data_IF_446461457845
#
_entry.id   IF_446461457845
#
_cell.length_a   1.000
_cell.length_b   1.000
_cell.length_c   1.000
_cell.angle_alpha   90.00
_cell.angle_beta   90.00
_cell.angle_gamma   90.00
#
_symmetry.space_group_name_H-M   'P 1'
#
loop_
_entity.id
_entity.type
_entity.pdbx_description
1 polymer ?
#
# COMPACT_ATOMS: atom_id res chain seq x y z
N UNK A 1 -11.12 -5.50 -2.75
CA UNK A 1 -10.60 -4.71 -1.23
C UNK A 1 -8.93 -5.18 -1.66
N UNK A 2 -7.85 -4.22 -0.89
CA UNK A 2 -6.79 -4.80 -1.24
C UNK A 2 -6.17 -4.92 0.37
N UNK A 3 -5.04 -5.92 0.36
CA UNK A 3 -4.49 -6.05 2.13
C UNK A 3 -3.22 -5.67 1.59
N UNK A 4 -2.45 -5.31 2.27
CA UNK A 4 -0.62 -5.03 2.46
C UNK A 4 -0.27 -5.88 3.46
N UNK A 5 1.43 -7.06 2.90
CA UNK A 5 1.51 -7.80 3.59
C UNK A 5 3.01 -6.54 4.17
N UNK A 6 3.70 -6.79 5.55
CA UNK A 6 4.68 -5.81 6.25
C UNK A 6 5.06 -6.67 6.74
N UNK A 7 6.43 -6.57 7.19
CA UNK A 7 7.63 -7.14 8.00
C UNK A 7 9.08 -7.41 7.57
N UNK A 8 9.46 -7.91 8.32
CA UNK A 8 11.54 -7.83 7.61
C UNK A 8 11.38 -8.98 6.38
N UNK A 9 12.52 -8.92 5.50
CA UNK A 9 13.15 -9.80 5.02
C UNK A 9 13.56 -10.96 5.49
N UNK A 10 12.88 -12.32 4.56
CA UNK A 10 13.09 -13.30 5.22
C UNK A 10 11.87 -13.67 6.08
N UNK A 11 10.91 -12.90 6.53
CA UNK A 11 10.00 -13.26 7.17
C UNK A 11 8.73 -14.03 6.82
N UNK A 12 8.89 -14.36 4.91
CA UNK A 12 8.04 -15.22 4.43
C UNK A 12 6.58 -14.65 3.73
N UNK A 13 6.98 -13.16 3.81
CA UNK A 13 5.61 -12.50 3.20
C UNK A 13 4.90 -13.19 1.94
N UNK A 14 6.35 -13.60 0.84
CA UNK A 14 6.14 -14.11 -0.50
C UNK A 14 5.46 -15.39 -0.71
N UNK A 15 6.13 -16.23 0.76
CA UNK A 15 5.61 -17.48 0.46
C UNK A 15 4.29 -17.57 1.13
N UNK A 16 3.69 -16.58 2.32
CA UNK A 16 2.60 -16.75 3.10
C UNK A 16 1.46 -16.38 1.78
N UNK A 17 1.97 -15.19 0.90
CA UNK A 17 1.16 -14.97 0.08
C UNK A 17 1.10 -16.18 -1.26
N UNK A 18 2.41 -16.83 -1.63
CA UNK A 18 1.85 -17.94 -2.72
C UNK A 18 0.97 -19.25 -1.81
N UNK A 19 1.36 -19.31 -0.50
CA UNK A 19 0.26 -20.21 -0.16
C UNK A 19 -1.38 -20.04 0.17
N UNK A 20 -1.38 -18.78 0.39
CA UNK A 20 -3.21 -18.13 0.44
C UNK A 20 -3.70 -18.30 -1.03
N UNK A 21 -2.70 -17.77 -2.11
CA UNK A 21 -3.45 -17.10 -3.54
C UNK A 21 -2.78 -18.19 -4.34
N UNK A 22 -2.19 -19.46 -4.24
CA UNK A 22 -1.42 -20.37 -5.18
C UNK A 22 -0.39 -19.42 -6.30
N UNK A 23 -0.05 -17.92 -6.06
CA UNK A 23 0.73 -16.78 -7.10
C UNK A 23 1.95 -16.67 -6.04
N UNK A 24 2.72 -16.62 -6.97
CA UNK A 24 4.18 -15.91 -6.22
C UNK A 24 4.82 -14.57 -6.45
N UNK A 25 4.63 -13.49 -5.91
CA UNK A 25 4.95 -12.49 -6.38
C UNK A 25 6.20 -11.29 -6.77
N UNK A 26 7.19 -12.46 -6.51
CA UNK A 26 8.03 -12.37 -6.70
C UNK A 26 8.23 -12.13 -8.54
N UNK A 27 8.13 -11.09 -9.29
CA UNK A 27 8.31 -11.25 -10.61
C UNK A 27 9.50 -10.64 -11.34
N UNK A 28 10.18 -10.08 -11.04
CA UNK A 28 11.36 -9.63 -11.81
C UNK A 28 12.53 -10.75 -11.74
N UNK A 29 13.66 -11.03 -12.68
CA UNK A 29 14.53 -12.13 -12.08
C UNK A 29 15.89 -11.90 -11.46
N UNK A 30 15.70 -10.71 -11.20
CA UNK A 30 16.46 -10.59 -9.93
C UNK A 30 16.39 -10.27 -8.11
N UNK A 31 14.70 -10.47 -8.26
CA UNK A 31 14.36 -10.96 -6.73
C UNK A 31 14.40 -12.36 -6.73
N UNK A 32 14.05 -12.80 -7.71
CA UNK A 32 14.42 -14.53 -7.74
C UNK A 32 15.71 -15.07 -7.37
N UNK A 33 16.43 -14.13 -7.72
CA UNK A 33 18.04 -14.09 -7.94
C UNK A 33 18.84 -14.07 -6.39
N UNK A 34 17.66 -13.11 -5.79
CA UNK A 34 18.31 -12.79 -4.57
C UNK A 34 17.54 -13.04 -3.37
N UNK A 35 16.60 -14.41 -3.28
CA UNK A 35 15.35 -14.61 -3.03
C UNK A 35 14.43 -13.14 -2.21
N UNK A 36 14.59 -11.76 -2.45
CA UNK A 36 13.97 -10.92 -1.44
C UNK A 36 12.91 -9.90 -2.65
N UNK A 37 12.14 -9.34 -2.03
CA UNK A 37 11.30 -8.66 -3.13
C UNK A 37 12.18 -7.42 -2.89
N UNK A 38 12.31 -6.72 -4.35
CA UNK A 38 12.32 -5.31 -4.79
C UNK A 38 11.37 -3.87 -4.94
N UNK A 39 10.08 -5.06 -5.86
CA UNK A 39 9.27 -3.87 -6.32
C UNK A 39 7.83 -4.41 -6.00
N UNK A 40 6.59 -3.75 -5.49
CA UNK A 40 5.69 -3.95 -5.37
C UNK A 40 5.24 -5.50 -5.89
N UNK A 41 4.77 -6.89 -5.16
CA UNK A 41 4.32 -7.63 -5.93
C UNK A 41 2.95 -7.14 -5.97
N UNK A 42 2.00 -8.50 -6.55
CA UNK A 42 0.42 -8.42 -6.69
C UNK A 42 -0.25 -9.90 -6.66
N UNK A 43 -0.96 -10.51 -5.67
CA UNK A 43 -1.38 -11.47 -5.48
C UNK A 43 -2.87 -11.20 -5.78
N UNK A 44 -3.71 -12.61 -6.11
CA UNK A 44 -5.05 -12.90 -5.94
C UNK A 44 -5.65 -13.53 -5.27
N UNK A 45 -6.58 -13.24 -4.54
CA UNK A 45 -7.59 -14.54 -3.82
C UNK A 45 -8.96 -14.44 -4.59
N UNK A 46 -9.96 -15.29 -5.35
CA UNK A 46 -10.31 -15.53 -5.60
C UNK A 46 -11.39 -16.00 -4.50
N UNK A 47 -12.87 -14.96 -4.53
CA UNK A 47 -13.37 -16.04 -3.31
C UNK A 47 -15.18 -16.37 -3.95
N UNK A 48 -15.88 -16.53 -3.52
CA UNK A 48 -17.38 -16.34 -4.21
C UNK A 48 -17.79 -15.43 -4.59
N UNK A 49 -17.54 -14.46 -3.78
CA UNK A 49 -18.52 -13.33 -3.99
C UNK A 49 -17.41 -11.94 -4.40
N UNK A 50 -16.15 -11.75 -3.69
CA UNK A 50 -15.13 -11.00 -4.02
C UNK A 50 -13.87 -11.82 -4.25
N UNK A 51 -12.86 -10.62 -4.85
CA UNK A 51 -11.36 -11.07 -4.90
C UNK A 51 -10.69 -10.20 -4.15
N UNK A 52 -10.12 -10.62 -3.32
CA UNK A 52 -8.83 -9.79 -2.19
C UNK A 52 -7.54 -9.58 -3.01
N UNK A 53 -7.19 -8.60 -3.03
CA UNK A 53 -6.25 -8.31 -3.60
C UNK A 53 -5.18 -7.92 -2.35
N UNK A 54 -4.21 -8.14 -2.46
CA UNK A 54 -2.60 -8.11 -1.81
C UNK A 54 -1.45 -7.50 -2.34
N UNK A 55 -0.86 -6.49 -1.97
CA UNK A 55 0.49 -5.81 -2.07
C UNK A 55 1.43 -6.67 -0.89
N UNK A 56 2.16 -7.63 -1.93
CA UNK A 56 3.34 -7.68 -1.26
C UNK A 56 4.82 -6.54 -1.54
N UNK A 57 4.90 -6.41 -0.26
CA UNK A 57 6.05 -4.77 -0.33
C UNK A 57 7.46 -5.66 0.15
N UNK A 58 8.42 -5.16 -0.14
CA UNK A 58 9.82 -5.32 -0.03
C UNK A 58 9.99 -5.08 1.66
N UNK A 59 11.12 -5.68 1.93
CA UNK A 59 11.52 -5.97 3.74
C UNK A 59 12.07 -5.20 3.77
N UNK A 60 12.96 -4.98 2.90
CA UNK A 60 14.82 -4.45 3.32
C UNK A 60 14.48 -2.58 3.06
N UNK A 61 15.03 -1.97 3.95
CA UNK A 61 14.77 -0.91 4.26
C UNK A 61 15.27 0.20 3.17
N UNK A 62 15.83 -0.19 2.32
CA UNK A 62 16.59 -0.14 0.69
C UNK A 62 15.17 0.55 -0.13
N UNK A 63 14.27 -0.16 0.09
CA UNK A 63 12.97 -0.48 -0.84
C UNK A 63 11.87 0.32 0.03
N UNK A 64 12.16 1.08 0.95
CA UNK A 64 11.04 1.23 1.81
C UNK A 64 10.38 2.21 1.46
N UNK A 65 11.22 3.26 0.56
CA UNK A 65 10.21 4.28 -0.54
C UNK A 65 9.13 3.56 -1.70
N UNK A 66 9.37 2.14 -2.02
CA UNK A 66 8.70 1.22 -3.20
C UNK A 66 7.39 1.00 -2.14
N UNK A 67 7.50 0.50 -1.03
CA UNK A 67 6.65 0.05 0.34
C UNK A 67 5.58 1.25 0.69
N UNK A 68 6.25 2.59 0.75
CA UNK A 68 5.12 3.51 0.88
C UNK A 68 4.20 4.23 -0.13
N UNK A 69 4.83 4.02 -1.41
CA UNK A 69 3.73 4.54 -2.53
C UNK A 69 3.20 3.01 -2.42
N UNK A 70 3.06 1.98 -1.95
CA UNK A 70 2.24 1.26 -2.41
C UNK A 70 1.08 0.62 -1.13
N UNK A 71 1.13 1.64 -0.24
CA UNK A 71 0.49 1.71 0.87
C UNK A 71 -0.84 2.65 1.01
N UNK A 72 -1.22 3.56 0.09
CA UNK A 72 -2.10 4.78 -0.05
C UNK A 72 -3.29 3.77 -0.57
N UNK A 73 -4.63 4.64 0.23
CA UNK A 73 -5.67 3.75 0.38
C UNK A 73 -6.30 1.86 0.51
N UNK A 74 -5.42 1.86 0.73
CA UNK A 74 -5.51 0.60 1.78
C UNK A 74 -5.74 0.63 2.90
N UNK A 75 -6.72 -0.90 3.51
CA UNK A 75 -7.32 -0.18 5.26
C UNK A 75 -6.65 -1.13 5.65
N UNK A 76 -5.93 -2.28 5.24
CA UNK A 76 -6.05 -3.83 5.62
C UNK A 76 -4.03 -3.94 5.59
N UNK A 77 -4.04 -4.61 6.78
CA UNK A 77 -2.52 -4.84 6.92
C UNK A 77 -2.22 -5.74 7.90
N UNK A 78 -1.25 -6.73 6.79
CA UNK A 78 -0.65 -8.30 7.38
C UNK A 78 0.85 -7.76 7.77
N UNK A 79 0.80 -7.48 9.23
CA UNK A 79 2.24 -7.89 9.82
C UNK A 79 2.75 -8.91 10.39
N UNK A 80 3.95 -9.54 9.26
CA UNK A 80 4.35 -10.65 9.40
C UNK A 80 5.63 -11.20 10.04
N UNK A 81 6.08 -11.34 10.97
CA UNK A 81 6.46 -11.74 12.30
C UNK A 81 7.12 -13.63 11.99
N UNK A 82 8.29 -13.96 11.63
CA UNK A 82 8.79 -15.07 11.55
C UNK A 82 8.79 -15.79 13.17
N UNK A 83 8.21 -17.01 13.22
CA UNK A 83 8.45 -17.49 14.42
C UNK A 83 9.86 -17.91 15.69
N UNK A 84 10.41 -18.07 14.22
CA UNK A 84 12.43 -18.65 14.66
C UNK A 84 13.16 -17.52 14.40
N UNK A 85 12.67 -16.30 14.67
CA UNK A 85 13.65 -14.87 14.46
C UNK A 85 13.12 -14.12 15.39
N UNK A 86 12.05 -13.57 15.49
CA UNK A 86 10.94 -12.78 16.07
C UNK A 86 10.76 -11.43 15.28
N UNK A 87 10.77 -9.85 16.44
CA UNK A 87 10.73 -8.96 15.88
C UNK A 87 12.42 -8.46 15.35
N UNK A 88 12.88 -8.11 14.13
CA UNK A 88 13.69 -7.61 13.70
C UNK A 88 13.81 -6.61 13.29
N UNK A 89 15.00 -5.92 12.99
CA UNK A 89 15.02 -4.57 12.75
C UNK A 89 14.39 -3.63 11.92
N UNK A 90 14.03 -4.18 11.00
CA UNK A 90 12.81 -3.43 9.50
C UNK A 90 11.57 -3.93 9.85
N UNK A 91 11.17 -5.45 11.03
CA UNK A 91 9.98 -5.12 11.40
C UNK A 91 9.55 -3.89 12.21
N UNK A 92 10.20 -3.47 13.00
CA UNK A 92 10.36 -2.59 13.89
C UNK A 92 10.31 -0.89 13.48
N UNK A 93 10.50 -1.14 11.88
CA UNK A 93 10.56 0.14 11.05
C UNK A 93 8.91 0.16 10.57
N UNK A 94 8.83 -0.96 9.98
CA UNK A 94 7.29 -1.50 9.22
C UNK A 94 6.22 -0.95 10.17
N UNK A 95 6.48 -0.76 11.67
CA UNK A 95 5.85 -1.66 12.79
C UNK A 95 5.42 0.35 13.01
N UNK A 96 6.98 1.36 13.15
CA UNK A 96 6.65 2.78 13.27
C UNK A 96 5.71 3.50 11.71
N UNK A 97 6.03 2.72 10.86
CA UNK A 97 4.91 3.26 9.19
C UNK A 97 3.30 2.72 9.56
N UNK A 98 3.65 1.04 10.07
CA UNK A 98 1.87 0.76 10.17
C UNK A 98 0.81 1.55 11.46
N UNK A 99 1.57 2.00 12.12
CA UNK A 99 0.75 3.01 13.17
C UNK A 99 0.24 4.45 12.40
N UNK A 100 1.23 4.75 11.54
CA UNK A 100 1.31 6.13 11.44
C UNK A 100 0.08 6.23 10.48
N UNK A 101 0.16 5.50 9.78
CA UNK A 101 -1.32 5.23 8.75
C UNK A 101 -2.86 4.76 8.98
N UNK A 102 -2.43 4.93 9.87
CA UNK A 102 -4.23 4.46 10.40
C UNK A 102 -4.91 3.53 9.72
N UNK A 103 -4.63 2.08 9.69
CA UNK A 103 -5.59 0.68 9.49
C UNK A 103 -6.36 1.17 9.95
N UNK A 104 -7.24 0.37 9.30
CA UNK A 104 -8.57 0.18 9.89
C UNK A 104 -8.63 -1.30 10.72
N UNK A 105 -7.62 -1.87 10.30
CA UNK A 105 -7.20 -3.48 10.62
C UNK A 105 -5.69 -3.88 10.81
N UNK A 106 -5.00 -4.15 11.59
CA UNK A 106 -3.31 -4.91 11.20
C UNK A 106 -3.45 -6.09 11.99
N UNK A 107 -3.75 -7.32 11.11
CA UNK A 107 -3.70 -8.43 12.03
C UNK A 107 -2.26 -8.85 11.88
N UNK A 108 -1.66 -9.73 12.58
CA UNK A 108 -0.37 -10.76 13.05
C UNK A 108 -0.47 -11.94 12.59
N UNK A 109 0.36 -11.71 11.79
CA UNK A 109 0.97 -13.46 10.86
C UNK A 109 2.07 -13.94 11.46
N UNK A 110 2.15 -14.64 12.37
CA UNK A 110 3.24 -15.18 12.83
C UNK A 110 3.34 -16.75 11.83
N UNK A 111 4.74 -16.61 10.89
CA UNK A 111 5.01 -17.70 10.30
C UNK A 111 6.09 -18.27 10.40
N UNK A 112 6.61 -19.40 10.03
CA UNK A 112 7.47 -20.52 10.12
C UNK A 112 7.23 -20.88 11.05
N UNK A 113 5.96 -21.21 11.99
CA UNK A 113 5.46 -22.13 13.03
C UNK A 113 5.92 -23.67 13.23
N UNK A 114 6.27 -24.14 12.07
CA UNK A 114 7.35 -25.40 11.65
C UNK A 114 8.70 -25.63 12.31
N UNK A 115 8.97 -23.77 12.80
CA UNK A 115 10.48 -24.26 13.46
C UNK A 115 10.80 -23.87 14.54
N UNK A 116 9.78 -23.40 15.27
CA UNK A 116 9.36 -22.79 16.80
C UNK A 116 8.43 -23.72 17.91
N UNK A 117 8.87 -23.90 18.86
CA UNK A 117 8.48 -24.56 19.43
C UNK A 117 6.77 -23.41 20.30
N UNK A 118 5.86 -23.98 20.83
CA UNK A 118 4.71 -23.35 21.31
C UNK A 118 4.96 -22.59 22.41
N UNK A 119 5.82 -22.89 23.16
CA UNK A 119 6.16 -21.53 23.89
C UNK A 119 6.96 -20.67 23.68
N UNK A 120 7.83 -20.92 22.50
CA UNK A 120 8.37 -19.69 21.86
C UNK A 120 7.42 -18.86 21.13
N UNK A 121 5.99 -19.00 20.52
CA UNK A 121 5.24 -19.34 19.66
C UNK A 121 4.47 -17.63 20.74
N UNK A 122 4.17 -18.55 21.52
CA UNK A 122 3.21 -18.08 22.61
C UNK A 122 4.43 -16.30 23.57
N UNK A 123 5.38 -17.03 23.76
CA UNK A 123 6.46 -15.99 24.16
C UNK A 123 6.67 -14.37 23.06
N UNK A 124 6.45 -14.78 22.01
CA UNK A 124 6.67 -13.78 20.87
C UNK A 124 5.43 -13.29 21.06
N UNK A 125 3.95 -14.03 20.78
CA UNK A 125 2.78 -13.18 20.60
C UNK A 125 3.10 -12.26 22.20
N UNK A 126 3.43 -12.39 23.21
CA UNK A 126 2.91 -11.62 24.28
C UNK A 126 4.03 -10.82 24.51
N UNK A 127 5.31 -10.91 23.64
CA UNK A 127 6.37 -9.81 23.53
C UNK A 127 5.90 -8.35 22.36
N UNK A 128 5.04 -9.41 21.49
CA UNK A 128 4.23 -8.10 20.56
C UNK A 128 3.67 -6.99 21.06
N UNK A 129 2.36 -8.08 21.45
CA UNK A 129 1.25 -7.29 22.81
C UNK A 129 1.95 -6.31 23.67
N UNK A 130 2.79 -6.47 24.22
CA UNK A 130 3.73 -6.01 25.28
C UNK A 130 4.24 -4.32 24.79
N UNK A 131 5.15 -5.01 23.43
CA UNK A 131 6.32 -3.32 23.15
C UNK A 131 5.35 -2.91 22.40
N UNK A 132 4.23 -3.36 21.61
CA UNK A 132 3.22 -2.46 20.65
C UNK A 132 1.62 -2.49 21.20
N UNK A 133 1.80 -2.07 22.29
CA UNK A 133 0.32 -1.69 22.99
C UNK A 133 -1.11 -1.62 21.65
N UNK A 134 -0.98 -0.89 20.55
CA UNK A 134 -1.65 -1.25 19.32
C UNK A 134 -2.12 -2.32 18.85
N UNK A 135 -1.91 -2.99 18.80
CA UNK A 135 -1.44 -4.53 18.14
C UNK A 135 -2.07 -5.52 19.49
N UNK A 136 -2.08 -4.80 20.71
CA UNK A 136 -2.95 -6.05 21.76
C UNK A 136 -3.91 -6.59 21.50
N UNK A 137 -4.98 -5.83 20.40
CA UNK A 137 -6.28 -6.15 20.31
C UNK A 137 -6.18 -6.85 18.79
N UNK A 138 -5.46 -6.71 18.07
CA UNK A 138 -5.16 -7.27 16.89
C UNK A 138 -5.48 -9.07 16.78
N UNK A 139 -5.90 -9.72 15.82
CA UNK A 139 -5.68 -10.91 15.38
C UNK A 139 -4.52 -11.50 14.98
N UNK A 140 -4.43 -12.67 15.90
CA UNK A 140 -2.90 -13.45 15.54
C UNK A 140 -3.42 -14.70 15.43
N UNK A 141 -2.54 -14.87 13.83
CA UNK A 141 -2.35 -16.08 13.50
C UNK A 141 -1.21 -16.94 13.26
N UNK A 142 -0.99 -18.22 13.13
CA UNK A 142 -0.13 -19.02 13.80
C UNK A 142 0.01 -19.65 12.60
N UNK A 143 1.04 -19.68 11.00
CA UNK A 143 0.93 -20.37 10.09
C UNK A 143 2.73 -20.57 9.68
N UNK A 144 2.43 -21.97 8.98
CA UNK A 144 3.72 -22.21 8.28
C UNK A 144 2.92 -22.66 6.77
N UNK A 145 3.58 -21.75 5.89
CA UNK A 145 3.98 -22.17 4.42
C UNK A 145 3.98 -23.37 4.23
N UNK A 146 5.34 -23.86 4.70
CA UNK A 146 5.86 -25.21 3.89
C UNK A 146 4.76 -26.67 4.18
N UNK A 147 4.28 -26.28 5.86
CA UNK A 147 2.96 -27.47 6.56
C UNK A 147 2.08 -27.02 6.16
N UNK A 148 1.08 -26.37 5.89
CA UNK A 148 0.18 -25.56 5.26
C UNK A 148 -0.92 -25.19 6.98
N UNK A 149 -0.47 -25.16 7.63
CA UNK A 149 -0.76 -24.85 9.27
C UNK A 149 -1.50 -23.59 9.39
N UNK A 150 -2.55 -23.37 9.85
CA UNK A 150 -3.44 -22.34 9.59
C UNK A 150 -3.12 -20.97 8.52
N UNK A 151 -3.13 -21.79 7.41
CA UNK A 151 -3.33 -21.23 6.41
C UNK A 151 -5.26 -21.19 5.75
N UNK A 152 -5.64 -22.24 5.76
CA UNK A 152 -7.29 -21.93 5.71
C UNK A 152 -7.88 -21.30 6.98
N UNK A 153 -7.49 -20.99 8.38
CA UNK A 153 -8.16 -20.15 9.03
C UNK A 153 -7.70 -19.09 8.72
N UNK A 154 -6.79 -18.33 8.26
CA UNK A 154 -6.22 -17.18 8.00
C UNK A 154 -6.92 -16.69 6.57
N UNK A 155 -7.17 -17.56 5.68
CA UNK A 155 -8.03 -17.31 4.43
C UNK A 155 -9.24 -17.13 4.66
N UNK A 156 -9.92 -18.08 5.71
CA UNK A 156 -11.53 -17.79 6.03
C UNK A 156 -11.79 -16.77 6.45
N UNK A 157 -10.90 -16.06 7.73
CA UNK A 157 -10.72 -14.91 8.35
C UNK A 157 -10.56 -13.39 7.41
N UNK A 158 -9.93 -13.91 6.38
CA UNK A 158 -9.26 -12.57 5.21
C UNK A 158 -11.00 -12.57 4.36
N UNK A 159 -11.64 -13.73 4.08
CA UNK A 159 -12.60 -13.86 3.21
C UNK A 159 -13.87 -12.78 3.74
N UNK A 160 -14.08 -12.96 5.23
CA UNK A 160 -15.19 -12.88 6.43
C UNK A 160 -15.10 -10.76 6.14
N UNK A 161 -13.35 -10.24 6.10
CA UNK A 161 -13.38 -8.98 6.42
C UNK A 161 -14.43 -7.88 5.72
N UNK A 162 -14.68 -6.97 6.02
CA UNK A 162 -15.65 -5.97 5.80
C UNK A 162 -14.89 -5.03 4.70
N UNK A 163 -15.80 -5.14 3.55
CA UNK A 163 -15.41 -3.87 2.74
C UNK A 163 -15.86 -2.48 2.53
N UNK A 164 -14.81 -2.04 2.68
CA UNK A 164 -14.47 -0.57 3.43
C UNK A 164 -14.45 0.52 2.34
N UNK A 165 -15.56 0.56 1.23
CA UNK A 165 -14.33 0.93 0.24
C UNK A 165 -15.83 2.38 0.07
N UNK A 166 -15.34 3.73 -0.09
CA UNK A 166 -15.92 4.70 -0.55
C UNK A 166 -16.71 4.93 -1.53
N UNK A 167 -17.12 4.14 -2.17
CA UNK A 167 -17.55 3.81 -3.48
C UNK A 167 -18.66 5.49 -3.96
N UNK A 168 -19.21 5.56 -2.77
CA UNK A 168 -20.03 7.09 -3.47
C UNK A 168 -19.46 8.56 -3.21
N UNK A 169 -18.16 8.11 -2.94
CA UNK A 169 -17.17 9.87 -3.53
C UNK A 169 -17.16 9.56 -4.69
N UNK A 170 -16.48 10.70 -5.51
CA UNK A 170 -16.36 11.05 -6.69
C UNK A 170 -14.73 10.30 -6.92
N UNK A 171 -14.49 9.51 -8.28
CA UNK A 171 -14.00 8.64 -8.66
C UNK A 171 -12.25 9.04 -8.52
N UNK A 172 -11.61 8.86 -7.91
CA UNK A 172 -10.05 8.87 -7.24
C UNK A 172 -9.22 7.97 -7.83
N UNK A 173 -8.54 7.85 -8.69
CA UNK A 173 -7.74 7.00 -9.17
C UNK A 173 -6.18 7.32 -8.87
N UNK A 174 -5.22 6.79 -8.15
CA UNK A 174 -3.32 7.01 -7.97
C UNK A 174 -3.14 6.00 -8.99
N UNK A 175 -2.30 6.41 -10.33
CA UNK A 175 -1.44 5.31 -11.09
C UNK A 175 -0.33 4.98 -10.49
N UNK A 176 0.21 4.28 -10.92
CA UNK A 176 1.53 2.99 -10.20
C UNK A 176 2.26 3.02 -11.35
N UNK A 177 1.63 2.70 -12.26
CA UNK A 177 2.65 2.35 -13.78
C UNK A 177 1.96 2.61 -14.83
N UNK A 178 2.31 2.75 -16.14
CA UNK A 178 2.10 3.41 -17.71
C UNK A 178 2.59 2.68 -18.35
N UNK A 179 2.13 2.06 -19.66
CA UNK A 179 2.72 0.96 -20.73
C UNK A 179 1.29 1.18 -21.69
N UNK A 180 2.22 0.98 -22.66
CA UNK A 180 1.65 0.82 -24.14
C UNK A 180 1.32 -0.95 -24.58
N UNK A 181 0.07 -1.81 -24.74
CA UNK A 181 -0.12 -2.27 -25.13
C UNK A 181 -0.64 -2.89 -26.39
N UNK A 182 0.11 -3.61 -27.34
CA UNK A 182 0.30 -4.15 -28.82
C UNK A 182 -1.65 -4.46 -29.07
N UNK A 183 -2.37 -3.51 -29.79
CA UNK A 183 -3.77 -3.54 -29.82
C UNK A 183 -4.54 -3.10 -29.33
N UNK A 184 -4.12 -3.02 -27.56
CA UNK A 184 -4.82 -2.25 -26.64
C UNK A 184 -4.91 -1.03 -26.57
N UNK A 185 -3.36 -0.46 -26.92
CA UNK A 185 -3.13 1.29 -26.32
C UNK A 185 -2.57 1.33 -25.11
N UNK A 186 -2.98 2.78 -24.45
CA UNK A 186 -2.41 2.87 -23.18
C UNK A 186 -3.18 1.80 -22.19
N UNK A 187 -2.38 1.45 -21.24
CA UNK A 187 -3.02 1.00 -19.66
C UNK A 187 -2.29 1.38 -18.84
N UNK A 188 -2.95 1.93 -17.98
CA UNK A 188 -3.26 2.70 -16.49
C UNK A 188 -2.81 1.62 -15.59
N UNK A 189 -1.97 1.05 -14.53
CA UNK A 189 -2.58 0.31 -13.08
C UNK A 189 -2.52 1.12 -11.84
N UNK A 190 -3.07 0.87 -11.34
CA UNK A 190 -3.45 2.12 -9.64
C UNK A 190 -4.43 0.95 -9.05
N UNK A 191 -4.61 2.24 -8.13
CA UNK A 191 -5.54 1.80 -6.91
C UNK A 191 -6.74 2.67 -6.89
N UNK A 192 -7.75 2.80 -6.58
CA UNK A 192 -8.59 3.35 -6.67
C UNK A 192 -9.18 3.82 -5.02
N UNK A 193 -9.06 5.24 -4.91
CA UNK A 193 -8.99 5.50 -3.36
C UNK A 193 -10.58 5.91 -3.17
N UNK A 194 -11.27 5.93 -4.22
CA UNK A 194 -12.82 6.38 -3.58
C UNK A 194 -13.68 6.40 -5.16
N UNK A 195 -15.32 6.11 -4.67
CA UNK A 195 -15.63 6.20 -6.09
C UNK A 195 -15.58 4.67 -6.64
N UNK A 196 -16.46 4.80 -8.04
CA UNK A 196 -16.86 3.68 -9.01
C UNK A 196 -16.34 4.69 -10.28
N UNK A 197 -16.19 3.87 -11.66
CA UNK A 197 -15.59 3.81 -12.55
C UNK A 197 -16.07 2.82 -13.68
N UNK A 198 -16.63 3.36 -14.73
CA UNK A 198 -17.21 2.15 -15.70
C UNK A 198 -16.59 2.54 -16.96
N UNK A 199 -16.84 1.22 -17.43
CA UNK A 199 -16.74 1.65 -19.37
C UNK A 199 -16.96 2.59 -20.08
N UNK A 200 -16.51 3.69 -20.84
CA UNK A 200 -17.17 4.87 -21.50
C UNK A 200 -17.04 5.81 -20.51
N UNK A 201 -16.86 5.86 -19.37
CA UNK A 201 -16.65 7.24 -18.24
C UNK A 201 -15.55 7.96 -18.73
N UNK A 202 -15.57 9.79 -18.87
CA UNK A 202 -14.40 10.07 -19.10
C UNK A 202 -13.97 10.72 -17.76
N UNK A 203 -12.85 10.96 -17.52
CA UNK A 203 -12.24 11.12 -16.61
C UNK A 203 -11.43 12.37 -16.99
N UNK A 204 -10.90 13.17 -15.86
CA UNK A 204 -9.89 14.32 -15.83
C UNK A 204 -8.23 13.27 -15.46
N UNK A 205 -7.03 13.39 -15.98
CA UNK A 205 -6.17 13.39 -15.76
C UNK A 205 -5.60 14.89 -15.00
N UNK A 206 -4.45 14.37 -13.71
CA UNK A 206 -4.36 15.32 -12.49
C UNK A 206 -3.34 16.42 -13.54
N UNK A 207 -3.08 16.73 -14.63
CA UNK A 207 -3.04 17.61 -15.46
C UNK A 207 -3.43 18.44 -16.28
N UNK A 208 -4.72 18.04 -16.33
CA UNK A 208 -6.10 18.73 -17.14
C UNK A 208 -7.31 17.89 -18.11
N UNK A 209 -5.81 16.88 -18.67
CA UNK A 209 -6.70 16.95 -19.98
C UNK A 209 -7.96 15.57 -19.58
N UNK A 210 -8.82 15.59 -20.46
CA UNK A 210 -9.85 14.38 -20.70
C UNK A 210 -9.53 13.04 -20.93
N UNK A 211 -9.67 12.48 -20.55
CA UNK A 211 -9.35 10.98 -21.29
C UNK A 211 -10.53 9.67 -20.79
N UNK A 212 -11.08 9.14 -22.07
CA UNK A 212 -12.24 8.09 -21.91
C UNK A 212 -11.55 6.24 -21.50
N UNK A 213 -12.62 6.26 -20.76
CA UNK A 213 -11.92 4.68 -20.11
C UNK A 213 -12.94 3.43 -21.24
N UNK A 214 -12.11 2.35 -21.55
CA UNK A 214 -12.26 1.64 -22.79
C UNK A 214 -12.55 0.23 -22.14
N UNK A 215 -11.90 0.02 -21.25
CA UNK A 215 -11.99 -1.27 -20.70
C UNK A 215 -11.53 -1.14 -19.71
N UNK A 216 -11.80 -2.32 -18.38
CA UNK A 216 -11.38 -2.25 -16.70
C UNK A 216 -10.90 -3.76 -16.63
N UNK A 217 -10.05 -3.54 -15.79
CA UNK A 217 -9.89 -5.05 -15.36
C UNK A 217 -9.79 -5.00 -13.52
N UNK A 218 -10.56 -5.58 -13.09
CA UNK A 218 -9.87 -5.35 -11.47
C UNK A 218 -10.06 -6.44 -11.34
N UNK A 219 -8.83 -6.60 -9.93
CA UNK A 219 -8.23 -7.67 -8.97
C UNK A 219 -8.00 -8.42 -10.44
N UNK A 220 -7.40 -7.87 -11.66
CA UNK A 220 -6.78 -8.76 -12.54
C UNK A 220 -8.11 -9.63 -13.13
N UNK A 221 -8.91 -9.14 -12.98
CA UNK A 221 -10.67 -9.85 -13.89
C UNK A 221 -11.01 -8.94 -14.53
N UNK A 222 -11.00 -9.11 -15.79
CA UNK A 222 -12.21 -8.34 -17.06
C UNK A 222 -13.66 -7.84 -16.20
N UNK A 223 -13.54 -6.24 -15.99
CA UNK A 223 -15.16 -6.04 -15.60
C UNK A 223 -15.43 -4.51 -15.74
N UNK A 224 -16.51 -5.00 -16.17
CA UNK A 224 -17.44 -3.38 -16.48
C UNK A 224 -17.44 -2.06 -15.68
N UNK A 225 -17.05 -2.28 -14.13
CA UNK A 225 -17.12 -1.14 -13.57
C UNK A 225 -15.81 -1.81 -12.39
N UNK A 226 -14.96 -0.26 -11.90
CA UNK A 226 -13.99 -0.82 -10.85
C UNK A 226 -14.76 0.06 -9.63
N UNK A 227 -14.34 -0.26 -8.43
CA UNK A 227 -14.45 0.10 -6.84
C UNK A 227 -13.40 0.49 -6.55
N UNK A 228 -13.65 1.86 -5.46
CA UNK A 228 -12.94 2.22 -4.58
C UNK A 228 -12.17 0.90 -3.84
N UNK A 229 -10.84 1.09 -3.22
CA UNK A 229 -10.66 -0.26 -2.62
C UNK A 229 -10.17 -1.52 -3.81
N UNK A 230 -10.31 -1.27 -4.85
CA UNK A 230 -9.72 -1.72 -5.77
C UNK A 230 -8.41 -1.76 -6.48
N UNK A 231 -7.45 -2.50 -6.73
CA UNK A 231 -6.41 -2.46 -7.89
C UNK A 231 -6.94 -2.84 -9.57
N UNK A 232 -7.01 -1.48 -9.85
CA UNK A 232 -7.39 -1.68 -11.28
C UNK A 232 -6.49 -1.35 -12.36
N UNK A 233 -6.57 -1.99 -13.53
CA UNK A 233 -6.29 -1.75 -14.59
C UNK A 233 -7.02 -0.59 -16.11
N UNK A 234 -7.12 0.20 -16.59
CA UNK A 234 -7.90 0.87 -16.66
C UNK A 234 -6.98 0.83 -18.52
N UNK A 235 -7.66 0.39 -19.50
CA UNK A 235 -7.44 0.85 -20.74
C UNK A 235 -8.12 2.49 -20.79
N UNK A 236 -7.19 3.25 -21.27
CA UNK A 236 -7.58 4.57 -21.84
C UNK A 236 -7.54 5.16 -23.34
N UNK A 237 -8.51 5.29 -23.80
CA UNK A 237 -8.88 6.02 -25.00
C UNK A 237 -7.96 7.04 -25.56
N UNK A 238 -6.12 6.95 -25.65
CA UNK A 238 -5.30 7.81 -25.55
C UNK A 238 -3.98 7.66 -25.99
N UNK A 239 -3.22 8.62 -26.88
CA UNK A 239 -2.09 8.37 -26.69
C UNK A 239 -1.24 8.81 -25.92
N UNK A 240 0.14 7.95 -25.88
CA UNK A 240 1.16 8.74 -24.83
C UNK A 240 1.94 9.70 -25.11
N UNK A 241 1.88 9.79 -26.75
CA UNK A 241 2.78 10.64 -27.29
C UNK A 241 1.63 12.03 -27.28
N UNK A 242 0.92 12.06 -27.23
CA UNK A 242 0.32 13.21 -27.29
C UNK A 242 -0.13 14.10 -25.61
N UNK A 243 -0.61 12.69 -25.20
CA UNK A 243 -0.94 13.01 -23.35
C UNK A 243 0.10 12.33 -22.50
N UNK A 244 1.53 13.00 -22.54
CA UNK A 244 1.95 11.80 -21.65
C UNK A 244 1.28 11.73 -19.68
N UNK A 245 1.42 10.58 -19.50
CA UNK A 245 1.07 10.09 -18.30
C UNK A 245 2.16 9.02 -17.86
N UNK A 246 2.37 9.72 -16.01
CA UNK A 246 3.56 9.10 -15.03
C UNK A 246 3.22 8.43 -14.12
N UNK A 247 3.77 7.72 -13.49
CA UNK A 247 3.43 6.91 -11.84
C UNK A 247 3.11 8.45 -10.98
N UNK A 248 2.30 8.25 -10.25
CA UNK A 248 2.20 9.45 -9.44
C UNK A 248 0.92 10.95 -10.10
N UNK A 249 0.46 10.78 -11.48
CA UNK A 249 -0.66 11.01 -11.75
C UNK A 249 -1.91 10.76 -11.37
N UNK A 250 -3.32 11.15 -11.47
CA UNK A 250 -4.15 11.01 -10.56
C UNK A 250 -5.18 10.60 -12.28
N UNK A 251 -6.27 10.13 -11.84
CA UNK A 251 -7.48 9.88 -13.11
C UNK A 251 -8.74 10.37 -11.78
N UNK A 252 -9.48 11.33 -12.22
CA UNK A 252 -10.64 11.74 -11.28
C UNK A 252 -11.83 11.59 -11.73
N UNK A 253 -12.79 11.71 -11.62
CA UNK A 253 -14.31 12.23 -11.74
C UNK A 253 -14.67 13.28 -12.06
N UNK A 254 -13.92 14.27 -11.33
CA UNK A 254 -13.96 15.79 -11.87
C UNK A 254 -12.81 16.60 -12.08
N UNK A 255 -12.65 17.92 -12.59
CA UNK A 255 -11.77 18.64 -13.00
C UNK A 255 -10.83 18.72 -12.09
N UNK A 256 -9.40 18.45 -11.90
CA UNK A 256 -8.60 18.54 -10.98
C UNK A 256 -8.19 19.99 -10.29
N UNK A 257 -7.64 20.43 -9.11
CA UNK A 257 -7.41 21.44 -8.66
C UNK A 257 -5.84 21.63 -8.99
N UNK A 258 -5.34 22.97 -8.93
CA UNK A 258 -4.35 23.09 -9.24
C UNK A 258 -3.21 22.43 -8.67
N UNK A 259 -1.98 21.68 -8.90
CA UNK A 259 -0.80 21.50 -7.97
C UNK A 259 -0.10 22.68 -7.44
N UNK A 260 0.07 22.24 -6.30
CA UNK A 260 0.75 23.19 -5.25
C UNK A 260 2.01 22.33 -4.54
N UNK A 261 3.13 23.55 -4.58
CA UNK A 261 4.30 22.95 -4.04
C UNK A 261 4.44 23.59 -2.92
N UNK A 262 3.49 24.05 -2.01
CA UNK A 262 3.65 24.15 -0.56
C UNK A 262 2.46 23.93 -0.08
N UNK A 263 2.53 23.12 0.63
CA UNK A 263 1.19 22.64 1.94
C UNK A 263 1.90 22.87 3.67
N UNK A 264 0.43 23.26 4.15
CA UNK A 264 0.63 23.19 5.81
C UNK A 264 0.34 21.99 6.12
N UNK A 265 0.99 21.07 7.29
CA UNK A 265 0.38 19.80 7.66
C UNK A 265 0.75 20.27 9.05
N UNK A 266 -0.21 18.73 9.87
CA UNK A 266 -0.53 18.46 11.02
C UNK A 266 0.65 17.59 10.99
N UNK A 267 2.13 17.21 11.80
CA UNK A 267 2.58 16.19 12.00
C UNK A 267 2.65 15.71 13.51
N UNK A 268 3.07 14.75 13.17
CA UNK A 268 3.53 13.51 14.93
C UNK A 268 4.82 13.05 14.43
N UNK A 269 5.69 13.36 14.72
CA UNK A 269 7.05 12.91 14.37
C UNK A 269 7.35 11.31 15.30
N UNK A 270 8.47 10.71 15.02
CA UNK A 270 8.34 9.59 15.52
C UNK A 270 9.87 9.73 15.91
N UNK A 271 10.53 10.80 15.61
CA UNK A 271 11.92 11.02 15.93
C UNK A 271 12.01 12.62 16.53
N UNK A 272 13.05 13.25 17.45
CA UNK A 272 13.00 14.52 17.49
C UNK A 272 13.67 15.10 16.21
N UNK A 273 12.76 16.27 15.77
CA UNK A 273 12.95 17.27 14.22
C UNK A 273 13.60 18.18 14.49
N UNK A 274 14.30 19.12 13.84
CA UNK A 274 14.53 20.24 13.62
C UNK A 274 13.98 20.85 12.42
N UNK A 275 14.03 22.30 12.57
CA UNK A 275 13.19 22.76 11.82
C UNK A 275 14.18 23.33 10.78
N UNK A 276 13.50 23.54 9.93
CA UNK A 276 14.05 24.01 8.41
C UNK A 276 15.35 22.31 7.42
N UNK A 277 15.20 21.27 7.77
CA UNK A 277 15.62 20.18 7.00
C UNK A 277 14.91 19.62 6.02
N UNK A 278 15.31 18.95 5.24
CA UNK A 278 15.31 18.29 3.90
C UNK A 278 14.31 17.19 4.20
N UNK A 279 13.59 16.80 3.54
CA UNK A 279 12.82 15.76 3.61
C UNK A 279 11.89 14.99 2.27
N UNK A 280 11.51 13.41 2.37
CA UNK A 280 11.08 12.98 1.49
C UNK A 280 9.54 12.85 1.62
N UNK A 281 8.61 13.12 1.04
CA UNK A 281 7.54 13.08 0.79
C UNK A 281 7.02 12.26 0.23
N UNK A 282 5.71 11.13 0.20
CA UNK A 282 5.13 10.22 -0.23
C UNK A 282 3.86 10.65 -0.13
N UNK A 283 2.94 10.98 -1.75
CA UNK A 283 1.65 11.03 -1.47
C UNK A 283 0.72 9.71 -2.60
N UNK A 284 -0.30 8.59 -1.79
CA UNK A 284 -0.29 8.04 -2.81
C UNK A 284 1.26 7.22 -3.97
N UNK A 285 1.22 7.07 -5.10
CA UNK A 285 1.99 6.71 -5.94
C UNK A 285 3.35 7.54 -6.08
N UNK A 286 2.91 8.84 -5.73
CA UNK A 286 3.83 9.92 -5.99
C UNK A 286 5.32 10.41 -4.80
N UNK A 287 6.18 10.45 -5.52
CA UNK A 287 7.12 10.78 -4.07
C UNK A 287 7.95 12.04 -4.71
N UNK A 288 8.02 13.50 -3.96
CA UNK A 288 9.10 13.95 -4.02
C UNK A 288 9.66 14.45 -2.76
N UNK A 289 10.45 15.50 -3.10
CA UNK A 289 11.46 16.06 -1.84
C UNK A 289 10.94 17.43 -1.51
N UNK A 290 11.45 17.99 -0.11
CA UNK A 290 10.75 19.19 0.14
C UNK A 290 11.73 19.93 1.13
N UNK A 291 11.34 20.96 1.40
CA UNK A 291 12.03 21.40 3.09
C UNK A 291 11.03 21.92 3.73
N UNK A 292 10.90 21.29 5.02
CA UNK A 292 10.18 20.93 6.10
C UNK A 292 10.72 22.38 7.25
N UNK A 293 9.76 23.47 7.29
CA UNK A 293 9.35 24.19 8.70
C UNK A 293 8.48 24.52 9.28
N UNK A 294 9.38 24.04 10.65
CA UNK A 294 8.30 23.94 11.93
C UNK A 294 7.80 25.24 12.03
N UNK A 295 6.23 25.84 12.28
CA UNK A 295 5.69 27.21 12.45
C UNK A 295 5.37 27.39 13.73
N UNK A 296 5.25 26.59 14.89
CA UNK A 296 5.13 26.72 16.39
C UNK A 296 6.75 26.77 17.22
N UNK A 297 7.35 26.18 16.49
CA UNK A 297 8.68 25.76 17.28
C UNK A 297 10.01 25.91 16.55
N UNK A 298 11.40 25.54 16.98
CA UNK A 298 12.68 25.46 16.10
C UNK A 298 12.80 24.12 16.60
N UNK A 299 12.37 23.21 17.36
CA UNK A 299 12.37 21.44 17.40
C UNK A 299 10.85 21.17 17.64
N UNK A 300 10.49 20.20 17.20
CA UNK A 300 9.34 19.00 17.66
C UNK A 300 10.29 17.77 18.49
N UNK A 301 9.42 17.27 19.52
CA UNK A 301 9.74 16.35 20.08
C UNK A 301 9.09 15.00 19.44
N UNK A 302 9.62 14.03 19.43
CA UNK A 302 9.09 12.69 19.27
C UNK A 302 7.62 12.59 20.24
N UNK A 303 6.61 12.29 19.05
CA UNK A 303 5.12 12.07 19.61
C UNK A 303 4.46 13.16 19.72
N UNK A 304 5.10 14.61 19.74
CA UNK A 304 4.24 15.87 20.19
C UNK A 304 3.61 16.14 18.96
N UNK A 305 2.35 16.79 18.52
CA UNK A 305 1.48 17.08 17.57
C UNK A 305 2.14 18.37 17.29
N UNK A 306 2.37 18.97 15.85
CA UNK A 306 2.90 20.09 15.84
C UNK A 306 2.37 20.54 14.37
N UNK A 307 2.53 21.92 13.95
CA UNK A 307 2.07 22.58 12.66
C UNK A 307 3.31 22.39 11.85
N UNK A 308 3.52 22.09 10.41
CA UNK A 308 4.92 22.26 9.93
C UNK A 308 4.20 23.36 8.38
N UNK A 309 5.32 24.00 7.69
CA UNK A 309 4.88 24.08 5.92
C UNK A 309 6.13 23.22 5.86
N UNK A 310 5.57 22.46 4.36
CA UNK A 310 6.51 21.97 3.58
C UNK A 310 6.62 22.34 1.78
N UNK A 311 7.86 23.41 2.03
CA UNK A 311 8.01 23.26 0.44
C UNK A 311 8.15 22.94 -0.27
N UNK A 312 7.59 22.01 -1.41
CA UNK A 312 8.11 20.92 -2.58
C UNK A 312 8.92 21.08 -3.57
N UNK A 313 10.12 20.02 -3.79
CA UNK A 313 10.63 20.45 -4.83
C UNK A 313 10.05 20.12 -6.52
N UNK A 314 9.15 19.48 -6.23
CA UNK A 314 8.01 19.38 -7.49
C UNK A 314 6.65 19.36 -6.68
N UNK A 315 5.78 19.76 -7.93
CA UNK A 315 4.29 20.31 -6.88
C UNK A 315 3.87 19.01 -6.76
N UNK A 316 2.60 18.64 -5.84
CA UNK A 316 1.71 17.77 -6.00
C UNK A 316 0.99 18.17 -6.38
N UNK A 317 -0.15 17.04 -6.73
CA UNK A 317 -1.71 17.37 -6.85
C UNK A 317 -2.34 16.18 -5.86
N UNK A 318 -3.02 17.43 -4.82
CA UNK A 318 -3.53 17.04 -3.68
C UNK A 318 -5.04 16.80 -3.47
N UNK A 319 -6.08 16.36 -3.18
CA UNK A 319 -6.94 16.40 -2.79
C UNK A 319 -7.44 16.26 -1.44
N UNK A 320 -8.40 17.35 -1.29
CA UNK A 320 -8.72 17.52 0.80
C UNK A 320 -9.71 16.40 0.27
N UNK A 321 -9.22 15.43 1.47
CA UNK A 321 -9.75 14.00 1.70
C UNK A 321 -10.34 13.82 3.27
#
# INVERSE_FOLDING_TARGET
MIIVTSGHVDHGKTALLKALTGTNTAHLPEEKKRGMTIDLGYAYLPLKEKVLGFIDVPGHEKFLANMLTGLGGVHYAMLIVAADEGIAAQTKEHLAILRQLQFTEIMVVITKADRATNEQIEALKTQIQTDYPFLAQSHYFITSAQTGLGIDALRDYLANLPELAEINKPFRYAIDRVFSVKGAGTVVTGTAFAGTVSIDDELFLSTGQKVRVKNIHAQNTPSEKGLAGQRLALNLNVDLDRIPMQRGDWLLASEPLEPTDRITIEITPEVNLKDSQPVHIYHAASRTTGKLTLLESKNAMKNDRTLAEVILEQPLFLAFG
#
